data_IF_997005626083
#
_entry.id   IF_997005626083
#
_cell.length_a   1.000
_cell.length_b   1.000
_cell.length_c   1.000
_cell.angle_alpha   90.00
_cell.angle_beta   90.00
_cell.angle_gamma   90.00
#
_symmetry.space_group_name_H-M   'P 1'
#
loop_
_entity.id
_entity.type
_entity.pdbx_description
1 polymer ?
#
# COMPACT_ATOMS: atom_id res chain seq x y z
N UNK A 1 1.61 29.33 -2.92
CA UNK A 1 0.87 28.42 -2.70
C UNK A 1 0.44 26.99 -2.95
N UNK A 2 1.71 26.53 -3.77
CA UNK A 2 1.58 24.70 -3.47
C UNK A 2 1.48 23.80 -2.29
N UNK A 3 2.50 24.62 -0.80
CA UNK A 3 2.52 24.32 0.42
C UNK A 3 1.44 23.82 1.03
N UNK A 4 0.26 24.41 0.72
CA UNK A 4 -1.28 24.28 1.35
C UNK A 4 -2.26 23.55 1.31
N UNK A 5 -1.36 23.14 -0.50
CA UNK A 5 -2.61 21.73 -1.40
C UNK A 5 -1.71 20.67 -1.04
N UNK A 6 -0.99 20.48 -1.14
CA UNK A 6 -0.02 18.90 0.02
C UNK A 6 -1.13 18.84 1.24
N UNK A 7 -1.08 19.32 1.88
CA UNK A 7 -1.09 19.10 3.19
C UNK A 7 -2.51 18.96 3.65
N UNK A 8 -3.37 19.80 2.88
CA UNK A 8 -4.90 19.89 1.77
C UNK A 8 -4.92 18.32 1.93
N UNK A 9 -4.35 18.12 0.95
CA UNK A 9 -4.96 16.43 0.65
C UNK A 9 -4.55 15.18 1.69
N UNK A 10 -3.00 15.68 1.79
CA UNK A 10 -2.86 14.57 3.18
C UNK A 10 -3.93 14.85 4.19
N UNK A 11 -4.40 16.07 4.42
CA UNK A 11 -5.53 16.04 5.59
C UNK A 11 -6.46 15.40 5.24
N UNK A 12 -7.34 15.68 3.98
CA UNK A 12 -8.43 14.74 3.42
C UNK A 12 -7.96 13.59 3.17
N UNK A 13 -7.04 13.17 2.65
CA UNK A 13 -6.44 11.28 3.05
C UNK A 13 -7.01 10.59 4.37
N UNK A 14 -6.72 11.30 5.24
CA UNK A 14 -6.86 11.06 6.52
C UNK A 14 -8.42 10.95 7.28
N UNK A 15 -9.14 11.56 6.13
CA UNK A 15 -10.52 12.01 6.59
C UNK A 15 -11.47 11.26 5.24
N UNK A 16 -10.89 9.79 4.46
CA UNK A 16 -11.26 8.78 3.37
C UNK A 16 -12.09 8.01 4.99
N UNK A 17 -13.45 7.99 4.17
CA UNK A 17 -13.94 6.75 4.91
C UNK A 17 -13.30 5.24 4.90
N UNK A 18 -13.63 4.99 5.75
CA UNK A 18 -12.98 3.59 6.10
C UNK A 18 -13.73 2.30 5.02
N UNK A 19 -13.07 1.45 4.76
CA UNK A 19 -13.94 0.15 4.13
C UNK A 19 -14.49 -0.75 4.46
N UNK A 20 -16.12 -0.93 4.67
CA UNK A 20 -16.83 -1.68 5.67
C UNK A 20 -17.52 -2.63 4.73
N UNK A 21 -16.63 -3.60 3.96
CA UNK A 21 -16.74 -4.29 2.92
C UNK A 21 -17.62 -3.92 1.60
N UNK A 22 -18.52 -2.94 1.85
CA UNK A 22 -19.27 -2.38 0.69
C UNK A 22 -18.83 -0.78 -0.61
N UNK A 23 -18.97 -1.33 -1.59
CA UNK A 23 -18.48 -0.27 -2.72
C UNK A 23 -16.85 -0.60 -2.85
N UNK A 24 -16.60 -1.63 -3.20
CA UNK A 24 -15.11 -1.90 -3.07
C UNK A 24 -14.42 -1.44 -4.25
N UNK A 25 -14.86 -1.26 -5.17
CA UNK A 25 -14.67 -0.44 -6.42
C UNK A 25 -14.21 1.02 -6.44
N UNK A 26 -14.99 1.71 -5.46
CA UNK A 26 -14.46 3.21 -5.37
C UNK A 26 -13.81 3.32 -4.40
N UNK A 27 -13.58 2.27 -3.16
CA UNK A 27 -12.69 2.61 -2.26
C UNK A 27 -11.27 2.00 -2.90
N UNK A 28 -11.30 1.14 -3.77
CA UNK A 28 -10.29 0.10 -4.74
C UNK A 28 -9.55 1.57 -5.23
N UNK A 29 -10.73 2.39 -5.90
CA UNK A 29 -10.02 3.49 -7.21
C UNK A 29 -9.54 4.72 -6.02
N UNK A 30 -9.63 4.77 -4.87
CA UNK A 30 -9.11 5.99 -3.88
C UNK A 30 -7.85 5.38 -3.39
N UNK A 31 -7.59 3.94 -3.16
CA UNK A 31 -6.74 3.38 -2.53
C UNK A 31 -5.66 3.45 -3.57
N UNK A 32 -5.68 2.86 -4.79
CA UNK A 32 -4.93 2.82 -5.85
C UNK A 32 -4.35 4.22 -6.07
N UNK A 33 -5.06 5.22 -6.18
CA UNK A 33 -4.94 6.96 -6.13
C UNK A 33 -3.68 7.45 -5.10
N UNK A 34 -4.04 7.11 -3.53
CA UNK A 34 -3.49 7.11 -2.94
C UNK A 34 -1.98 6.44 -2.60
N UNK A 35 -1.89 4.83 -2.88
CA UNK A 35 -0.32 3.99 -3.28
C UNK A 35 0.02 4.72 -4.03
N UNK A 36 -0.49 5.54 -5.27
CA UNK A 36 0.27 5.68 -6.43
C UNK A 36 1.02 7.18 -6.40
N UNK A 37 -0.08 8.44 -5.27
CA UNK A 37 0.54 9.48 -4.66
C UNK A 37 1.93 9.21 -3.92
N UNK A 38 1.56 8.10 -3.61
CA UNK A 38 2.86 7.23 -2.22
C UNK A 38 4.29 6.64 -3.06
N UNK A 39 4.39 6.33 -4.37
CA UNK A 39 4.96 5.99 -5.40
C UNK A 39 5.44 4.69 -4.88
N UNK A 40 4.44 3.62 -4.28
CA UNK A 40 4.56 2.45 -3.77
C UNK A 40 3.37 1.63 -4.49
N UNK A 41 2.29 1.98 -5.50
CA UNK A 41 1.54 1.31 -5.74
C UNK A 41 2.37 0.11 -6.83
N UNK A 42 3.54 0.08 -7.21
CA UNK A 42 4.13 -0.88 -8.24
C UNK A 42 4.44 -2.12 -7.53
N UNK A 43 4.29 -2.15 -5.95
CA UNK A 43 4.99 -3.48 -4.96
C UNK A 43 3.68 -4.04 -5.41
N UNK A 44 2.26 -3.83 -5.97
CA UNK A 44 1.02 -4.68 -6.01
C UNK A 44 1.06 -5.76 -7.23
N UNK A 45 1.97 -4.78 -8.07
CA UNK A 45 2.17 -6.14 -9.70
C UNK A 45 3.90 -5.61 -9.54
N UNK A 46 4.88 -5.89 -9.05
CA UNK A 46 5.71 -5.82 -9.52
C UNK A 46 6.22 -7.04 -8.20
N UNK A 47 7.20 -8.03 -8.25
CA UNK A 47 7.45 -9.26 -7.44
C UNK A 47 8.64 -8.84 -6.79
N UNK A 48 9.12 -9.37 -5.59
CA UNK A 48 10.08 -8.44 -4.98
C UNK A 48 11.48 -9.51 -5.47
N UNK A 49 12.49 -8.33 -5.82
CA UNK A 49 13.90 -8.27 -6.01
C UNK A 49 14.43 -10.14 -5.38
N UNK A 50 14.71 -10.46 -6.46
CA UNK A 50 15.52 -11.54 -5.91
C UNK A 50 17.14 -11.15 -5.33
N UNK A 51 17.53 -12.18 -4.51
CA UNK A 51 19.09 -11.19 -4.24
C UNK A 51 19.95 -12.82 -4.36
N UNK A 52 20.90 -12.70 -4.91
CA UNK A 52 21.54 -13.68 -5.90
C UNK A 52 23.10 -13.82 -4.66
N UNK A 53 23.67 -14.78 -4.32
CA UNK A 53 24.72 -15.30 -3.16
C UNK A 53 25.73 -14.12 -3.99
N UNK A 54 26.49 -13.19 -4.84
CA UNK A 54 26.91 -12.31 -5.04
C UNK A 54 26.40 -10.91 -5.22
N UNK A 55 25.11 -10.57 -4.58
CA UNK A 55 24.61 -9.13 -5.03
C UNK A 55 25.10 -8.35 -4.29
N UNK A 56 25.34 -7.32 -5.92
CA UNK A 56 25.81 -6.23 -5.84
C UNK A 56 25.45 -5.17 -4.09
N UNK A 57 25.77 -4.35 -3.31
CA UNK A 57 25.19 -3.13 -2.53
C UNK A 57 24.05 -2.66 -3.17
N UNK A 58 24.04 -2.33 -4.49
CA UNK A 58 22.81 -1.69 -5.57
C UNK A 58 22.11 -2.87 -5.14
N UNK A 59 22.16 -3.98 -5.33
CA UNK A 59 20.89 -5.49 -5.19
C UNK A 59 20.48 -5.16 -4.08
N UNK A 60 21.20 -5.01 -2.82
CA UNK A 60 20.70 -5.11 -1.92
C UNK A 60 19.74 -4.02 -1.42
N UNK A 61 20.58 -2.67 -1.91
CA UNK A 61 19.87 -1.38 -1.62
C UNK A 61 18.15 -1.05 -2.29
N UNK A 62 18.27 -1.97 -3.61
CA UNK A 62 16.91 -2.07 -4.46
C UNK A 62 15.86 -3.18 -3.33
N UNK A 63 16.84 -4.08 -2.90
CA UNK A 63 15.52 -5.02 -2.36
C UNK A 63 15.09 -4.38 -0.59
N UNK A 64 16.07 -4.02 -0.38
CA UNK A 64 15.79 -3.19 1.34
C UNK A 64 14.02 -1.86 0.73
N UNK A 65 14.75 -1.15 -0.47
CA UNK A 65 14.21 -0.03 -0.73
C UNK A 65 12.37 -0.85 -1.44
N UNK A 66 12.28 -1.88 -1.87
CA UNK A 66 11.38 -2.76 -2.28
C UNK A 66 10.74 -3.40 -0.77
N UNK A 67 10.72 -3.70 -0.01
CA UNK A 67 10.72 -4.12 1.61
C UNK A 67 9.98 -3.18 2.14
N UNK A 68 10.65 -2.38 2.31
CA UNK A 68 9.75 -0.35 3.01
C UNK A 68 8.63 -0.27 1.92
N UNK A 69 8.65 -0.27 0.91
CA UNK A 69 7.53 0.22 0.11
C UNK A 69 6.45 -0.30 0.12
N UNK A 70 6.36 -2.09 0.10
CA UNK A 70 5.59 -2.57 0.40
C UNK A 70 4.98 -2.79 1.79
N UNK A 71 6.21 -2.66 2.58
CA UNK A 71 5.35 -2.52 4.59
C UNK A 71 4.48 -1.15 4.48
N UNK A 72 4.85 -0.15 3.65
CA UNK A 72 4.18 1.68 3.48
C UNK A 72 2.74 0.86 2.61
N UNK A 73 2.88 -0.03 1.84
CA UNK A 73 1.41 0.00 0.70
C UNK A 73 0.52 -0.91 1.79
N UNK A 74 1.24 -2.03 2.33
CA UNK A 74 0.25 -3.24 3.35
C UNK A 74 -0.16 -2.03 4.53
N UNK A 75 0.87 -1.58 5.00
CA UNK A 75 -0.23 -0.25 6.17
C UNK A 75 -1.06 0.70 5.86
N UNK A 76 -0.97 0.84 4.46
CA UNK A 76 -1.69 1.86 3.80
C UNK A 76 -3.06 1.42 3.88
N UNK A 77 -3.38 0.02 3.13
CA UNK A 77 -4.10 -0.76 2.58
C UNK A 77 -5.12 -1.24 4.42
N UNK A 78 -4.28 -1.81 5.31
CA UNK A 78 -4.93 -2.21 6.56
C UNK A 78 -5.68 -1.05 7.17
N UNK A 79 -4.77 0.29 7.27
CA UNK A 79 -5.57 1.19 7.80
C UNK A 79 -6.57 2.22 7.41
N UNK A 80 -6.43 1.78 6.26
CA UNK A 80 -7.82 2.23 5.73
C UNK A 80 -9.35 0.69 5.66
N UNK A 81 -9.16 0.26 6.18
CA UNK A 81 -10.26 -1.06 6.62
C UNK A 81 -10.99 -0.50 7.78
N UNK A 82 -12.41 -1.08 7.94
CA UNK A 82 -12.95 -1.25 9.45
C UNK A 82 -12.19 -1.80 10.31
N UNK A 83 -11.87 -2.01 11.58
CA UNK A 83 -11.35 -2.78 12.63
C UNK A 83 -11.60 -4.25 12.57
N UNK A 84 -12.55 -4.73 12.19
CA UNK A 84 -13.07 -6.22 11.93
C UNK A 84 -12.64 -6.77 10.80
N UNK A 85 -12.05 -6.20 9.52
CA UNK A 85 -11.72 -6.24 8.51
C UNK A 85 -9.96 -6.00 8.76
N UNK A 86 -9.63 -5.60 9.69
CA UNK A 86 -8.34 -5.23 9.73
C UNK A 86 -7.48 -6.76 11.01
N UNK A 87 -8.67 -6.97 11.64
CA UNK A 87 -8.13 -8.10 11.89
C UNK A 87 -8.19 -9.38 11.18
N UNK A 88 -9.10 -9.58 10.66
CA UNK A 88 -8.90 -10.62 9.26
C UNK A 88 -7.96 -10.38 8.75
N UNK A 89 -7.26 -9.84 8.50
CA UNK A 89 -6.05 -9.27 7.41
C UNK A 89 -4.64 -9.17 7.67
N UNK A 90 -4.82 -8.27 9.09
CA UNK A 90 -3.61 -7.93 9.69
C UNK A 90 -2.19 -8.88 9.64
N UNK A 91 -2.24 -10.28 9.28
CA UNK A 91 -1.59 -11.23 9.00
C UNK A 91 -1.25 -11.58 7.85
N UNK A 92 -1.53 -11.12 6.88
CA UNK A 92 -0.99 -10.80 5.23
C UNK A 92 0.35 -10.30 5.40
N UNK A 93 0.86 -11.01 4.37
CA UNK A 93 2.38 -10.79 4.65
C UNK A 93 2.44 -10.00 3.66
N UNK A 94 2.29 -10.09 2.14
CA UNK A 94 2.54 -9.17 0.88
C UNK A 94 1.49 -7.54 1.29
N UNK A 95 1.59 -6.94 0.27
CA UNK A 95 0.69 -6.29 -0.41
C UNK A 95 -0.18 -6.29 -1.91
N UNK A 96 0.75 -7.33 -2.35
CA UNK A 96 -0.03 -7.88 -3.12
C UNK A 96 -1.19 -9.22 -2.91
N UNK A 97 -0.49 -10.21 -1.69
CA UNK A 97 -1.64 -11.12 -1.34
C UNK A 97 -3.32 -10.41 -0.75
N UNK A 98 -2.71 -9.60 -0.02
CA UNK A 98 -3.78 -8.37 0.08
C UNK A 98 -4.61 -7.83 -0.37
N UNK A 99 -4.11 -7.18 -1.57
CA UNK A 99 -4.58 -7.12 -2.33
C UNK A 99 -5.60 -7.50 -3.30
N UNK A 100 -5.00 -9.20 -3.80
CA UNK A 100 -5.34 -9.99 -4.41
C UNK A 100 -6.57 -10.36 -4.23
N UNK A 101 -6.63 -10.89 -2.81
CA UNK A 101 -7.78 -11.21 -1.47
C UNK A 101 -8.95 -10.58 -1.18
N UNK A 102 -8.84 -9.10 -1.36
CA UNK A 102 -9.96 -8.24 -1.47
C UNK A 102 -10.49 -7.96 -2.62
N UNK A 103 -10.23 -8.12 -3.85
CA UNK A 103 -10.72 -8.18 -5.45
C UNK A 103 -11.22 -9.89 -5.83
N UNK A 104 -11.11 -10.94 -4.67
CA UNK A 104 -11.67 -11.72 -4.71
C UNK A 104 -12.97 -11.94 -4.04
#
# INVERSE_FOLDING_TARGET
>A
MAGNTMKDMATNFRKLDKFEGHDFRRWQKKMHFLLTTLKVVYVLTTPMPKLLEDATVKAIRIRAKWENDDYICRGHILNRMSDSLFDVYMNVESSKELWDSLES
#
